data_IF_262426479463
#
_entry.id   IF_262426479463
#
_cell.length_a   1.000
_cell.length_b   1.000
_cell.length_c   1.000
_cell.angle_alpha   90.00
_cell.angle_beta   90.00
_cell.angle_gamma   90.00
#
_symmetry.space_group_name_H-M   'P 1'
#
loop_
_entity.id
_entity.type
_entity.pdbx_description
1 polymer ?
#
# COMPACT_ATOMS: atom_id res chain seq x y z
N UNK A 1 -3.61 -22.05 -13.00
CA UNK A 1 -3.84 -20.66 -13.24
C UNK A 1 -3.33 -20.03 -14.10
N UNK A 2 -4.48 -20.78 -15.33
CA UNK A 2 -4.38 -19.96 -16.70
C UNK A 2 -3.17 -18.55 -16.73
N UNK A 3 -2.86 -18.24 -18.15
CA UNK A 3 -1.65 -17.24 -17.92
C UNK A 3 -2.52 -15.90 -18.22
N UNK A 4 -3.78 -15.65 -18.15
CA UNK A 4 -4.45 -14.20 -18.62
C UNK A 4 -5.13 -14.40 -16.86
N UNK A 5 -4.95 -15.50 -16.18
CA UNK A 5 -5.53 -15.04 -14.72
C UNK A 5 -4.11 -14.46 -13.29
N UNK A 6 -3.08 -14.54 -14.16
CA UNK A 6 -1.93 -14.28 -13.77
C UNK A 6 -1.57 -13.08 -13.77
N UNK A 7 -1.93 -12.17 -15.25
CA UNK A 7 -1.63 -10.90 -15.74
C UNK A 7 -2.89 -9.97 -15.17
N UNK A 8 -3.91 -10.02 -15.00
CA UNK A 8 -4.87 -9.40 -13.46
C UNK A 8 -4.29 -9.53 -12.69
N UNK A 9 -3.88 -10.86 -12.16
CA UNK A 9 -3.44 -10.80 -10.68
C UNK A 9 -2.25 -9.61 -10.33
N UNK A 10 -1.03 -9.85 -11.09
CA UNK A 10 -0.34 -8.83 -11.30
C UNK A 10 -0.33 -7.53 -11.23
N UNK A 11 -0.80 -7.12 -12.40
CA UNK A 11 -1.79 -5.39 -12.35
C UNK A 11 -2.16 -5.34 -11.51
N UNK A 12 -3.00 -6.23 -11.17
CA UNK A 12 -4.04 -5.61 -9.81
C UNK A 12 -3.03 -5.48 -8.18
N UNK A 13 -1.68 -5.95 -7.97
CA UNK A 13 -1.21 -6.46 -7.39
C UNK A 13 -0.61 -5.12 -6.94
N UNK A 14 -0.11 -4.41 -8.35
CA UNK A 14 0.84 -3.18 -8.68
C UNK A 14 -0.17 -1.85 -8.16
N UNK A 15 -1.51 -1.98 -8.21
CA UNK A 15 -2.28 -0.78 -8.53
C UNK A 15 -2.65 -1.25 -6.75
N UNK A 16 -2.77 -1.75 -5.99
CA UNK A 16 -2.36 -1.80 -4.52
C UNK A 16 -1.46 -1.54 -4.00
N UNK A 17 -0.44 -2.37 -4.31
CA UNK A 17 0.97 -1.30 -3.83
C UNK A 17 1.43 -0.07 -3.88
N UNK A 18 1.11 0.33 -5.34
CA UNK A 18 1.50 1.75 -5.31
C UNK A 18 0.33 2.61 -5.10
N UNK A 19 -0.78 2.56 -4.46
CA UNK A 19 -1.95 3.11 -3.68
C UNK A 19 -1.07 2.82 -2.13
N UNK A 20 -0.23 1.42 -1.69
CA UNK A 20 -0.11 1.28 -0.40
C UNK A 20 1.58 2.25 -0.02
N UNK A 21 2.12 2.69 -0.96
CA UNK A 21 3.18 3.73 -0.82
C UNK A 21 2.60 5.04 -1.61
N UNK A 22 2.06 5.18 -1.93
CA UNK A 22 1.84 6.86 -2.48
C UNK A 22 0.83 7.75 -1.20
N UNK A 23 -0.29 6.75 -1.08
CA UNK A 23 -1.24 7.29 -0.39
C UNK A 23 -1.09 8.10 0.85
N UNK A 24 -0.23 6.95 1.92
CA UNK A 24 0.31 7.39 3.01
C UNK A 24 1.28 8.52 2.98
N UNK A 25 2.24 8.23 1.71
CA UNK A 25 3.49 10.15 1.41
C UNK A 25 2.57 11.04 1.46
N UNK A 26 1.23 10.88 0.51
CA UNK A 26 0.30 12.24 0.36
C UNK A 26 -0.45 12.30 1.65
N UNK A 27 -1.23 11.51 2.60
CA UNK A 27 -1.62 11.52 3.58
C UNK A 27 -0.47 12.24 4.67
N UNK A 28 0.84 12.02 4.76
CA UNK A 28 1.64 12.57 5.74
C UNK A 28 2.35 13.90 5.19
N UNK A 29 2.36 14.16 4.02
CA UNK A 29 2.75 15.39 3.62
C UNK A 29 1.97 16.51 3.98
N UNK A 30 0.78 16.42 3.92
CA UNK A 30 -0.44 16.81 4.02
C UNK A 30 -0.52 17.38 5.28
N UNK A 31 -0.54 16.17 6.20
CA UNK A 31 -0.37 16.75 7.71
C UNK A 31 0.94 17.43 8.25
N UNK A 32 2.16 17.50 7.47
CA UNK A 32 2.66 18.52 7.67
C UNK A 32 2.73 19.74 7.25
N UNK A 33 2.18 20.10 6.41
CA UNK A 33 2.14 21.20 5.82
C UNK A 33 1.73 22.53 6.22
N UNK A 34 2.29 23.80 6.20
CA UNK A 34 1.57 25.20 6.88
C UNK A 34 0.28 25.13 6.57
N UNK A 35 -0.85 25.66 7.49
CA UNK A 35 -1.96 26.33 7.29
C UNK A 35 -2.06 27.16 6.24
N UNK A 36 -3.00 26.74 5.26
CA UNK A 36 -3.17 27.77 4.48
C UNK A 36 -2.05 27.78 2.85
N UNK A 37 -0.49 26.87 3.32
CA UNK A 37 0.17 26.78 1.79
C UNK A 37 -0.50 25.46 1.17
N UNK A 38 -1.54 24.71 0.92
CA UNK A 38 -1.91 23.99 0.07
C UNK A 38 -2.14 24.64 -1.23
N UNK A 39 -1.47 23.84 -2.15
CA UNK A 39 -1.94 24.08 -3.90
C UNK A 39 -1.80 22.86 -4.44
N UNK A 40 -3.04 23.34 -5.01
CA UNK A 40 -3.54 21.65 -6.26
C UNK A 40 -2.21 21.92 -7.22
N UNK A 41 -1.10 22.73 -7.12
CA UNK A 41 -0.17 22.71 -8.10
C UNK A 41 1.40 21.69 -7.39
N UNK A 42 1.58 22.32 -6.33
CA UNK A 42 2.39 21.60 -5.46
C UNK A 42 1.88 20.44 -4.93
N UNK A 43 0.84 19.70 -4.87
CA UNK A 43 0.76 18.09 -3.99
C UNK A 43 1.04 17.02 -4.56
N UNK A 44 1.02 17.43 -6.24
CA UNK A 44 1.73 15.85 -6.10
C UNK A 44 3.26 15.79 -6.31
N UNK A 45 3.97 17.23 -6.61
CA UNK A 45 5.54 17.14 -6.17
C UNK A 45 5.73 16.74 -5.03
N UNK A 46 5.38 17.07 -4.24
CA UNK A 46 5.53 17.15 -2.56
C UNK A 46 4.95 15.65 -2.38
N UNK A 47 4.09 15.03 -2.68
CA UNK A 47 3.80 13.56 -2.81
C UNK A 47 4.86 12.61 -3.27
N UNK A 48 5.03 13.09 -4.39
CA UNK A 48 6.66 12.51 -5.00
C UNK A 48 7.89 12.15 -4.16
N UNK A 49 7.97 13.60 -3.94
CA UNK A 49 8.59 13.86 -3.27
C UNK A 49 9.12 13.00 -1.65
N UNK A 50 8.34 12.84 -0.95
CA UNK A 50 8.19 11.99 0.24
C UNK A 50 7.97 10.61 -0.35
N UNK A 51 7.19 9.91 -1.11
CA UNK A 51 7.55 8.80 -1.92
C UNK A 51 8.94 8.53 -2.47
N UNK A 52 9.47 9.13 -2.73
CA UNK A 52 11.12 9.18 -3.66
C UNK A 52 11.84 8.77 -1.93
N UNK A 53 11.87 9.54 -1.07
CA UNK A 53 12.41 9.57 -0.21
C UNK A 53 12.64 8.06 0.79
N UNK A 54 11.67 7.66 0.60
CA UNK A 54 11.04 5.96 1.09
C UNK A 54 12.07 5.15 0.64
N UNK A 55 13.15 4.55 0.85
CA UNK A 55 13.64 4.03 0.54
C UNK A 55 13.49 2.87 -0.56
N UNK A 56 14.09 2.05 -1.59
CA UNK A 56 13.49 0.83 -2.21
C UNK A 56 13.89 -0.13 -1.68
N UNK A 57 14.56 -0.58 -0.96
CA UNK A 57 14.52 -1.67 -0.32
C UNK A 57 12.79 -1.49 0.90
N UNK A 58 12.19 -0.95 1.24
CA UNK A 58 11.31 -0.41 1.93
C UNK A 58 10.32 -0.58 0.88
N UNK A 59 10.16 -0.41 -0.09
CA UNK A 59 8.76 -0.21 -0.97
C UNK A 59 9.06 -1.88 -1.82
N UNK A 60 9.65 -2.34 -1.88
CA UNK A 60 10.01 -3.87 -2.16
C UNK A 60 9.58 -4.38 -1.47
N UNK A 61 9.95 -4.42 -0.04
CA UNK A 61 9.68 -5.22 1.34
C UNK A 61 8.46 -5.19 1.57
N UNK A 62 7.36 -4.03 1.59
CA UNK A 62 6.16 -4.14 1.47
C UNK A 62 5.50 -4.92 0.42
N UNK A 63 6.02 -4.10 -0.96
CA UNK A 63 4.79 -5.09 -2.09
C UNK A 63 5.80 -6.60 -1.84
N UNK A 64 6.39 -7.03 -1.61
CA UNK A 64 6.76 -8.43 -1.37
C UNK A 64 5.39 -9.37 -0.37
N UNK A 65 5.52 -8.41 0.72
CA UNK A 65 4.30 -8.64 2.03
C UNK A 65 3.15 -8.71 1.26
N UNK A 66 3.13 -7.50 1.00
CA UNK A 66 1.47 -7.64 0.36
C UNK A 66 0.98 -8.59 -1.16
N UNK A 67 1.96 -9.11 -1.60
CA UNK A 67 2.00 -9.97 -2.48
C UNK A 67 1.42 -11.46 -2.47
N UNK A 68 2.14 -11.57 -0.69
CA UNK A 68 2.19 -13.03 0.23
C UNK A 68 0.51 -12.68 0.21
N UNK A 69 -0.02 -11.63 0.89
CA UNK A 69 -1.14 -11.86 1.77
C UNK A 69 -2.30 -11.57 0.84
N UNK A 70 -2.36 -10.90 0.06
CA UNK A 70 -3.36 -10.43 -1.16
C UNK A 70 -4.01 -11.67 -1.90
N UNK A 71 -2.65 -12.93 -2.10
CA UNK A 71 -2.79 -14.17 -2.98
C UNK A 71 -3.40 -15.07 -2.08
N UNK A 72 -3.13 -14.91 -0.73
CA UNK A 72 -3.24 -15.82 0.20
C UNK A 72 -5.39 -15.72 0.60
N UNK A 73 -5.30 -13.87 0.47
CA UNK A 73 -6.54 -13.59 0.71
C UNK A 73 -7.64 -14.49 -0.62
N UNK A 74 -7.09 -14.08 -1.59
CA UNK A 74 -7.86 -14.41 -2.77
C UNK A 74 -7.96 -16.31 -2.54
N UNK A 75 -7.23 -16.70 -2.49
CA UNK A 75 -7.24 -18.38 -1.83
C UNK A 75 -8.17 -18.88 -1.38
N UNK A 76 -8.16 -17.78 0.04
CA UNK A 76 -9.19 -18.28 1.46
C UNK A 76 -11.20 -17.55 0.86
N UNK A 77 -10.70 -17.22 0.22
CA UNK A 77 -12.10 -16.41 -0.25
C UNK A 77 -12.79 -16.43 -1.69
N UNK A 78 -12.26 -17.32 -2.19
CA UNK A 78 -12.91 -17.87 -3.52
C UNK A 78 -13.89 -16.90 -4.31
N UNK A 79 -14.80 -17.07 -4.39
CA UNK A 79 -16.00 -16.67 -5.26
C UNK A 79 -16.73 -15.71 -4.38
N UNK A 80 -16.52 -15.30 -2.71
CA UNK A 80 -17.24 -14.14 -2.33
C UNK A 80 -16.41 -13.29 -2.49
N UNK A 81 -17.01 -11.74 -3.40
CA UNK A 81 -16.31 -10.62 -3.89
C UNK A 81 -16.29 -9.79 -2.61
N UNK A 82 -17.53 -9.90 -1.77
CA UNK A 82 -17.81 -9.01 -0.64
C UNK A 82 -16.49 -9.36 0.31
N UNK A 83 -15.94 -10.60 0.76
CA UNK A 83 -15.03 -11.38 1.38
C UNK A 83 -13.95 -11.37 1.08
N UNK A 84 -13.75 -10.89 -0.47
CA UNK A 84 -12.38 -10.83 -1.00
C UNK A 84 -12.00 -9.95 -0.45
N UNK A 85 -13.17 -8.87 -0.71
CA UNK A 85 -12.80 -7.53 -0.63
C UNK A 85 -12.07 -6.84 0.89
N UNK A 86 -12.95 -6.96 2.10
CA UNK A 86 -12.74 -7.28 3.64
C UNK A 86 -10.85 -7.87 3.57
N UNK A 87 -11.30 -8.92 3.17
CA UNK A 87 -9.69 -9.64 3.64
C UNK A 87 -8.74 -9.24 2.67
N UNK A 88 -9.13 -8.30 1.79
CA UNK A 88 -7.44 -7.93 0.76
C UNK A 88 -7.37 -6.31 1.66
N UNK A 89 -8.78 -5.65 2.29
CA UNK A 89 -8.25 -4.37 3.04
C UNK A 89 -7.19 -5.14 4.52
N UNK A 90 -7.93 -6.19 5.14
CA UNK A 90 -7.31 -6.69 6.28
C UNK A 90 -5.79 -7.07 5.94
N UNK A 91 -5.87 -7.54 4.93
CA UNK A 91 -4.41 -7.82 4.16
C UNK A 91 -3.35 -6.55 4.42
N UNK A 92 -3.82 -5.54 3.66
CA UNK A 92 -3.44 -4.46 3.17
C UNK A 92 -2.38 -3.94 4.63
N UNK A 93 -3.69 -3.80 5.60
CA UNK A 93 -3.27 -3.19 7.31
C UNK A 93 -2.33 -4.42 7.71
N UNK A 94 -2.01 -5.50 7.94
CA UNK A 94 -1.65 -6.28 8.16
C UNK A 94 -0.24 -6.24 7.60
N UNK A 95 -0.30 -6.22 6.14
CA UNK A 95 1.18 -6.17 5.34
C UNK A 95 1.87 -4.78 5.85
N UNK A 96 1.25 -3.80 5.78
CA UNK A 96 1.70 -2.67 6.24
C UNK A 96 2.31 -3.10 7.45
N UNK A 97 1.80 -3.39 9.22
CA UNK A 97 2.01 -3.20 9.86
C UNK A 97 3.17 -4.46 10.26
N UNK A 98 3.29 -5.54 9.21
CA UNK A 98 4.30 -6.09 9.38
C UNK A 98 5.42 -6.25 8.88
N UNK A 99 5.61 -5.12 7.69
CA UNK A 99 6.26 -4.10 6.76
C UNK A 99 7.07 -3.46 8.40
N UNK A 100 6.57 -2.42 8.84
CA UNK A 100 6.65 -1.67 9.95
C UNK A 100 7.68 -2.54 10.75
N UNK A 101 7.28 -3.72 11.79
CA UNK A 101 7.60 -4.34 12.39
C UNK A 101 8.91 -4.63 12.18
N UNK A 102 9.40 -5.38 10.97
CA UNK A 102 10.39 -6.40 10.49
C UNK A 102 11.58 -5.10 9.12
N UNK A 103 10.86 -4.41 9.33
CA UNK A 103 12.24 -4.08 8.18
C UNK A 103 13.11 -3.86 9.22
N UNK A 104 14.71 -3.97 8.27
CA UNK A 104 15.65 -3.60 9.08
C UNK A 104 15.69 -2.18 8.79
N UNK A 105 16.64 -1.45 10.28
CA UNK A 105 16.65 0.18 10.38
C UNK A 105 17.60 1.01 9.15
N UNK A 106 18.44 0.13 8.46
CA UNK A 106 19.40 0.53 7.47
C UNK A 106 18.73 0.55 5.80
N UNK A 107 17.51 -0.37 5.74
CA UNK A 107 16.55 -0.48 5.18
C UNK A 107 15.49 0.65 4.96
N UNK A 108 15.27 1.25 6.08
CA UNK A 108 13.76 2.46 6.37
C UNK A 108 14.37 3.30 6.49
N UNK A 109 15.15 3.85 5.50
CA UNK A 109 15.09 5.37 5.42
C UNK A 109 13.87 5.76 5.05
N UNK A 110 13.22 7.13 5.12
CA UNK A 110 12.09 7.90 5.08
C UNK A 110 10.82 6.65 5.06
N UNK A 111 11.13 5.69 6.29
CA UNK A 111 10.14 5.27 6.16
C UNK A 111 9.55 4.55 7.99
N UNK A 112 8.55 4.77 8.14
CA UNK A 112 9.08 3.83 9.75
C UNK A 112 10.09 4.64 10.34
N UNK A 113 10.61 3.26 11.26
CA UNK A 113 11.84 3.43 11.82
C UNK A 113 12.50 4.65 11.27
N UNK A 114 12.67 4.60 10.02
CA UNK A 114 13.72 5.20 9.50
C UNK A 114 13.40 7.05 9.05
N UNK A 115 12.43 7.14 9.53
CA UNK A 115 11.64 8.62 9.25
C UNK A 115 11.36 9.19 10.66
N UNK A 116 11.29 8.69 11.54
CA UNK A 116 10.57 9.09 13.03
C UNK A 116 11.11 8.39 14.36
N UNK A 117 12.38 7.38 13.86
CA UNK A 117 13.34 6.80 14.84
C UNK A 117 12.12 5.69 15.78
N UNK A 118 11.18 5.33 15.33
CA UNK A 118 10.14 4.38 16.43
C UNK A 118 9.71 3.53 14.77
N UNK A 119 9.60 2.23 15.24
CA UNK A 119 8.93 1.37 13.94
C UNK A 119 7.39 1.57 13.65
N UNK A 120 6.55 2.10 14.89
CA UNK A 120 5.43 2.14 15.09
C UNK A 120 5.04 3.40 16.19
N UNK A 121 5.56 4.23 14.82
CA UNK A 121 4.84 5.98 15.67
C UNK A 121 3.51 6.44 15.43
N UNK A 122 2.82 6.18 17.02
CA UNK A 122 1.60 6.87 16.71
C UNK A 122 1.11 7.37 16.75
N UNK A 123 1.84 9.19 15.92
CA UNK A 123 0.71 9.54 14.47
C UNK A 123 1.11 9.14 13.44
N UNK A 124 1.89 8.63 12.75
CA UNK A 124 1.71 8.31 11.70
C UNK A 124 1.43 6.89 11.14
N UNK A 125 1.49 6.17 12.27
CA UNK A 125 0.91 4.71 12.03
C UNK A 125 -0.76 4.36 11.93
N UNK A 126 -1.88 5.36 12.04
CA UNK A 126 -3.01 5.35 11.40
C UNK A 126 -3.15 5.92 9.64
N UNK A 127 -2.42 6.85 9.43
CA UNK A 127 -1.77 6.97 7.94
C UNK A 127 -1.38 6.03 6.82
N UNK A 128 -0.33 5.46 8.16
CA UNK A 128 -0.04 3.96 6.64
C UNK A 128 -0.91 3.17 6.60
N UNK A 129 -1.34 2.78 8.06
CA UNK A 129 -3.07 1.48 7.40
C UNK A 129 -3.69 1.99 7.14
N UNK A 130 -4.21 3.15 7.17
CA UNK A 130 -5.55 3.66 5.92
C UNK A 130 -4.52 3.40 4.83
N UNK A 131 -3.92 4.34 4.54
CA UNK A 131 -3.28 3.82 3.13
C UNK A 131 -3.36 2.68 2.39
N UNK A 132 -2.73 1.65 2.79
CA UNK A 132 -2.54 0.70 2.88
C UNK A 132 -3.69 -0.54 3.06
N UNK A 133 -4.80 0.26 3.81
CA UNK A 133 -6.01 -0.56 3.89
C UNK A 133 -6.33 -0.44 2.22
N UNK A 134 -6.81 1.07 2.23
CA UNK A 134 -6.82 1.38 0.88
C UNK A 134 -6.46 0.80 -0.53
N UNK A 135 -4.91 0.76 0.08
CA UNK A 135 -4.13 -0.42 -1.03
C UNK A 135 -5.15 -1.32 -1.24
N UNK A 136 -5.16 -2.41 -0.50
CA UNK A 136 -5.97 -3.72 -0.65
C UNK A 136 -7.43 -3.38 -1.06
N UNK A 137 -8.03 -2.36 -0.78
CA UNK A 137 -9.26 -2.19 -1.35
C UNK A 137 -9.04 -2.10 -3.01
N UNK A 138 -7.95 -1.38 -3.35
CA UNK A 138 -8.02 -1.37 -4.96
C UNK A 138 -7.53 -2.33 -5.85
N UNK A 139 -6.82 -3.07 -4.85
CA UNK A 139 -6.24 -4.46 -5.62
C UNK A 139 -7.21 -5.20 -5.87
N UNK A 140 -8.37 -5.54 -4.56
CA UNK A 140 -9.83 -6.36 -5.45
C UNK A 140 -10.26 -5.69 -6.14
N UNK A 141 -10.68 -4.64 -6.14
CA UNK A 141 -11.69 -4.02 -7.11
C UNK A 141 -10.63 -3.97 -9.00
N UNK A 142 -9.73 -3.92 -8.91
CA UNK A 142 -8.90 -3.99 -10.44
C UNK A 142 -8.70 -5.50 -10.68
N UNK A 143 -8.42 -6.47 -9.51
CA UNK A 143 -8.85 -7.78 -10.09
C UNK A 143 -9.71 -8.25 -10.39
N UNK A 144 -10.76 -7.77 -10.24
CA UNK A 144 -12.62 -7.61 -10.22
C UNK A 144 -12.69 -7.24 -11.86
N UNK A 145 -12.45 -6.03 -11.76
CA UNK A 145 -12.46 -4.99 -13.24
C UNK A 145 -11.21 -5.43 -14.33
N UNK A 146 -10.15 -6.13 -13.92
CA UNK A 146 -9.23 -7.08 -15.45
C UNK A 146 -10.25 -7.78 -15.88
N UNK A 147 -10.84 -9.14 -14.76
CA UNK A 147 -11.18 -10.59 -14.98
C UNK A 147 -12.95 -10.52 -16.03
N UNK A 148 -13.74 -9.05 -15.53
CA UNK A 148 -14.64 -8.73 -15.90
C UNK A 148 -14.62 -8.25 -17.52
N UNK A 149 -13.23 -7.66 -17.97
CA UNK A 149 -12.78 -7.38 -19.01
C UNK A 149 -12.66 -8.89 -19.92
N UNK A 150 -12.17 -9.96 -19.28
CA UNK A 150 -11.96 -10.92 -20.38
C UNK A 150 -12.45 -12.28 -20.48
N UNK A 151 -13.59 -12.29 -19.62
CA UNK A 151 -15.20 -13.32 -20.02
C UNK A 151 -15.96 -12.69 -20.63
#
# INVERSE_FOLDING_TARGET
MGGANLKCSAAAWVAGWAVAVFLPSLLIALAHMPEGSFTLKRWGADTWQVADTMAPAAKLMLGGVLAILFWSARRLTRDDYEAFMAMSAVAGVVGMALTLLLIPADWAHGFGIGLTGERMAGRLLPLYLMGSGIGGMVQASSLRACRARLG
#
